data_IF_039687802240
#
_entry.id   IF_039687802240
#
_cell.length_a   1.000
_cell.length_b   1.000
_cell.length_c   1.000
_cell.angle_alpha   90.00
_cell.angle_beta   90.00
_cell.angle_gamma   90.00
#
_symmetry.space_group_name_H-M   'P 1'
#
loop_
_entity.id
_entity.type
_entity.pdbx_description
1 polymer ?
#
# COMPACT_ATOMS: atom_id res chain seq x y z
N UNK A 1 -3.74 -3.07 20.50
CA UNK A 1 -2.92 -3.62 19.60
C UNK A 1 -4.51 -3.11 18.28
N UNK A 2 -4.05 -2.73 16.79
CA UNK A 2 -4.74 -1.69 15.94
C UNK A 2 -5.46 -3.35 15.21
N UNK A 3 -6.60 -2.90 15.33
CA UNK A 3 -8.02 -3.98 14.62
C UNK A 3 -7.15 -4.06 12.93
N UNK A 4 -6.48 -4.92 12.45
CA UNK A 4 -6.04 -4.74 10.80
C UNK A 4 -7.17 -4.73 10.12
N UNK A 5 -8.17 -5.10 10.40
CA UNK A 5 -9.07 -5.00 9.33
C UNK A 5 -10.04 -3.87 9.28
N UNK A 6 -10.19 -2.99 10.60
CA UNK A 6 -10.51 -1.83 10.68
C UNK A 6 -9.36 -0.94 9.68
N UNK A 7 -7.56 -1.14 9.74
CA UNK A 7 -6.56 -0.48 9.25
C UNK A 7 -6.68 -0.49 7.58
N UNK A 8 -6.87 -1.46 7.13
CA UNK A 8 -7.35 -2.38 5.80
C UNK A 8 -8.41 -1.52 4.94
N UNK A 9 -9.42 -1.20 5.52
CA UNK A 9 -10.87 -0.30 5.24
C UNK A 9 -10.71 0.85 5.32
N UNK A 10 -10.01 1.96 6.45
CA UNK A 10 -9.52 2.97 6.46
C UNK A 10 -8.76 2.94 5.46
N UNK A 11 -7.57 2.44 4.96
CA UNK A 11 -6.68 2.44 4.04
C UNK A 11 -7.11 2.93 2.51
N UNK A 12 -7.76 2.17 2.16
CA UNK A 12 -8.70 1.90 0.95
C UNK A 12 -9.69 2.93 0.86
N UNK A 13 -10.52 2.88 2.08
CA UNK A 13 -11.34 4.42 1.55
C UNK A 13 -10.56 5.90 1.20
N UNK A 14 -9.28 6.18 2.24
CA UNK A 14 -8.49 7.02 2.10
C UNK A 14 -7.60 7.42 0.97
N UNK A 15 -7.62 5.93 0.28
CA UNK A 15 -6.67 5.84 -0.99
C UNK A 15 -7.83 6.24 -2.22
N UNK A 16 -9.07 5.29 -1.94
CA UNK A 16 -9.72 5.91 -3.24
C UNK A 16 -10.22 7.55 -3.08
N UNK A 17 -10.15 8.04 -1.79
CA UNK A 17 -10.88 9.67 -1.97
C UNK A 17 -9.91 10.29 -2.47
N UNK A 18 -8.52 10.28 -2.02
CA UNK A 18 -7.75 11.11 -3.00
C UNK A 18 -7.37 10.97 -3.85
N UNK A 19 -7.32 9.45 -4.44
CA UNK A 19 -6.72 9.19 -5.93
C UNK A 19 -7.59 8.68 -6.69
N UNK A 20 -8.37 7.94 -6.08
CA UNK A 20 -9.50 7.69 -7.28
C UNK A 20 -9.29 6.71 -7.97
N UNK A 21 -10.05 6.90 -9.23
CA UNK A 21 -9.94 6.05 -10.54
C UNK A 21 -7.99 5.56 -10.73
N UNK A 22 -6.99 6.11 -10.03
CA UNK A 22 -5.91 5.63 -10.94
C UNK A 22 -4.91 5.01 -9.93
N UNK A 23 -5.83 4.53 -8.81
CA UNK A 23 -5.41 3.45 -8.20
C UNK A 23 -5.56 2.31 -9.38
N UNK A 24 -4.66 1.19 -9.11
CA UNK A 24 -4.88 0.48 -9.53
C UNK A 24 -4.91 -0.73 -9.00
N UNK A 25 -4.04 -0.96 -7.74
CA UNK A 25 -4.20 -2.03 -6.57
C UNK A 25 -3.47 -1.47 -5.88
N UNK A 26 -4.46 -2.22 -4.66
CA UNK A 26 -4.17 -1.81 -3.36
C UNK A 26 -3.40 -3.36 -2.41
N UNK A 27 -2.06 -3.56 -1.96
CA UNK A 27 -1.76 -4.92 -1.45
C UNK A 27 -1.07 -4.17 0.07
N UNK A 28 -1.45 -5.33 1.08
CA UNK A 28 -1.38 -5.41 2.13
C UNK A 28 0.07 -6.18 1.74
N UNK A 29 1.31 -6.11 2.35
CA UNK A 29 2.45 -6.69 2.84
C UNK A 29 3.19 -6.83 3.67
N UNK A 30 4.85 -7.54 3.80
CA UNK A 30 5.00 -7.30 5.23
C UNK A 30 4.55 -7.99 6.34
N UNK A 31 4.88 -8.16 7.40
CA UNK A 31 4.73 -8.66 8.81
C UNK A 31 3.35 -9.17 9.23
N UNK A 32 2.44 -7.85 8.82
CA UNK A 32 1.25 -8.36 8.58
C UNK A 32 0.22 -9.29 7.55
N UNK A 33 1.28 -9.09 6.18
CA UNK A 33 0.74 -10.18 5.52
C UNK A 33 1.51 -11.44 5.65
N UNK A 34 2.34 -11.75 5.86
CA UNK A 34 2.58 -13.06 6.81
C UNK A 34 2.31 -13.63 7.90
N UNK A 35 1.40 -12.62 9.04
CA UNK A 35 1.38 -13.36 9.58
C UNK A 35 2.20 -13.23 10.82
N UNK A 36 3.53 -12.95 10.76
CA UNK A 36 4.50 -13.10 11.60
C UNK A 36 4.56 -11.52 12.60
N UNK A 37 4.01 -10.65 12.21
CA UNK A 37 3.64 -9.58 13.18
C UNK A 37 4.03 -9.39 14.27
N UNK A 38 4.71 -8.42 15.00
CA UNK A 38 4.75 -8.01 16.46
C UNK A 38 4.24 -6.96 16.92
N UNK A 39 3.63 -6.69 18.29
CA UNK A 39 3.41 -5.56 19.01
C UNK A 39 3.09 -3.92 18.05
N UNK A 40 4.99 -4.20 18.17
CA UNK A 40 5.30 -2.84 17.30
C UNK A 40 5.76 -2.40 15.73
N UNK A 41 5.10 -3.79 15.10
CA UNK A 41 5.56 -4.22 13.22
C UNK A 41 4.52 -2.80 13.02
N UNK A 42 5.00 -2.39 11.76
CA UNK A 42 4.51 -1.72 10.85
C UNK A 42 3.35 -2.45 10.08
N UNK A 43 2.68 -1.23 9.66
CA UNK A 43 1.45 -2.00 8.73
C UNK A 43 1.68 -1.32 7.53
N UNK A 44 2.26 -2.63 6.76
CA UNK A 44 3.09 -2.08 5.00
C UNK A 44 2.13 -1.93 4.30
N UNK A 45 2.20 -1.04 3.36
CA UNK A 45 0.83 -1.38 2.05
C UNK A 45 1.24 -0.72 0.92
N UNK A 46 1.42 -1.36 -0.19
CA UNK A 46 1.46 -0.84 -1.59
C UNK A 46 0.31 -0.52 -2.12
N UNK A 47 0.51 0.89 -2.64
CA UNK A 47 -0.10 1.39 -3.52
C UNK A 47 0.19 1.13 -5.23
N UNK A 48 -0.68 0.46 -6.20
CA UNK A 48 0.44 0.75 -7.61
C UNK A 48 -1.22 1.40 -8.33
N UNK A 49 -0.51 2.65 -9.37
CA UNK A 49 -0.62 3.47 -9.94
C UNK A 49 -0.93 3.45 -11.40
N UNK A 50 -2.01 3.49 -12.10
CA UNK A 50 -2.00 3.62 -13.33
C UNK A 50 -1.30 4.66 -14.38
N UNK A 51 -0.45 4.94 -13.75
CA UNK A 51 0.02 6.22 -13.85
C UNK A 51 1.97 6.18 -14.69
N UNK A 52 1.97 7.26 -15.71
CA UNK A 52 3.77 7.16 -15.75
C UNK A 52 4.42 7.24 -14.86
N UNK A 53 5.80 7.06 -14.16
CA UNK A 53 6.44 6.99 -13.28
C UNK A 53 6.56 8.57 -13.10
N UNK A 54 7.00 9.30 -14.10
CA UNK A 54 7.56 10.65 -13.83
C UNK A 54 6.48 11.52 -12.90
N UNK A 55 5.14 10.39 -12.74
CA UNK A 55 4.14 11.42 -11.97
C UNK A 55 4.17 11.01 -10.31
N UNK A 56 4.70 9.95 -10.41
CA UNK A 56 5.32 9.23 -8.99
C UNK A 56 5.44 10.78 -7.62
N UNK A 57 6.48 11.27 -8.69
CA UNK A 57 6.92 12.38 -6.85
C UNK A 57 5.42 13.06 -6.46
N UNK A 58 4.17 13.61 -7.17
CA UNK A 58 3.51 13.96 -7.10
C UNK A 58 2.43 13.02 -5.98
N UNK A 59 2.00 11.87 -6.44
CA UNK A 59 1.53 10.69 -5.78
C UNK A 59 1.79 10.20 -4.00
N UNK A 60 3.64 11.04 -3.88
CA UNK A 60 4.43 10.18 -2.92
C UNK A 60 3.68 11.46 -1.79
N UNK A 61 3.90 13.02 -2.47
CA UNK A 61 3.40 13.85 -1.36
C UNK A 61 1.83 13.04 -0.56
N UNK A 62 0.70 13.45 -1.63
CA UNK A 62 -0.44 12.85 -1.75
C UNK A 62 -0.56 11.72 -0.28
N UNK A 63 0.18 10.61 -0.88
CA UNK A 63 0.57 9.47 -0.09
C UNK A 63 1.07 9.48 1.54
N UNK A 64 2.03 10.64 2.05
CA UNK A 64 2.35 11.24 3.30
C UNK A 64 1.28 11.65 3.95
N UNK A 65 0.51 12.22 3.79
CA UNK A 65 -0.82 12.56 4.19
C UNK A 65 -1.63 11.51 4.75
N UNK A 66 -2.12 10.84 3.71
CA UNK A 66 -2.42 9.68 3.99
C UNK A 66 -2.43 8.80 4.73
N UNK A 67 -0.98 8.45 5.05
CA UNK A 67 -0.20 7.50 5.85
C UNK A 67 0.16 8.33 6.99
N UNK A 68 -0.15 9.68 7.22
CA UNK A 68 0.11 10.42 8.44
C UNK A 68 -1.82 9.92 9.57
N UNK A 69 -2.79 10.11 8.24
CA UNK A 69 -3.91 10.05 9.18
C UNK A 69 -4.32 9.27 9.47
N UNK A 70 -4.27 7.84 8.60
CA UNK A 70 -4.41 6.40 9.10
C UNK A 70 -3.79 6.02 10.42
N UNK A 71 -2.54 5.94 10.09
CA UNK A 71 -1.71 6.24 11.66
C UNK A 71 -2.43 6.72 12.94
N UNK A 72 -2.71 8.14 12.62
CA UNK A 72 -3.23 8.39 13.69
C UNK A 72 -4.62 7.91 14.41
N UNK A 73 -5.65 7.61 13.30
CA UNK A 73 -6.62 7.31 13.35
C UNK A 73 -6.89 5.48 13.92
N UNK A 74 -5.68 4.89 13.75
CA UNK A 74 -5.49 3.60 13.77
C UNK A 74 -4.93 2.74 15.02
N UNK A 75 -4.02 3.87 15.73
CA UNK A 75 -3.04 4.08 16.54
C UNK A 75 -2.43 3.07 16.12
N UNK A 76 -1.58 3.16 15.17
CA UNK A 76 -0.28 1.82 14.63
C UNK A 76 0.28 2.83 13.04
N UNK A 77 1.14 2.41 13.37
CA UNK A 77 2.29 3.05 11.89
C UNK A 77 1.58 2.33 10.70
N UNK A 78 1.08 3.32 9.77
CA UNK A 78 0.66 2.38 8.62
C UNK A 78 2.29 3.18 7.63
N UNK A 79 2.72 2.60 6.95
CA UNK A 79 4.03 2.50 6.33
C UNK A 79 3.19 2.70 4.36
N UNK A 80 3.20 3.69 3.60
CA UNK A 80 2.41 3.65 2.33
C UNK A 80 3.54 3.99 1.40
N UNK A 81 3.59 2.71 0.84
CA UNK A 81 4.78 2.36 -0.67
C UNK A 81 3.76 3.30 -2.15
N UNK A 82 4.25 4.16 -3.03
CA UNK A 82 3.61 3.83 -4.15
C UNK A 82 4.95 3.55 -5.31
N UNK A 83 3.82 2.80 -5.97
CA UNK A 83 4.60 2.67 -7.12
C UNK A 83 3.79 2.37 -8.60
N UNK A 84 4.35 2.93 -9.49
CA UNK A 84 3.86 2.39 -11.04
C UNK A 84 3.29 1.04 -11.76
N UNK A 85 2.06 0.64 -11.81
CA UNK A 85 1.65 -0.63 -12.13
C UNK A 85 2.56 -1.42 -13.30
N UNK A 86 3.75 -0.30 -14.21
CA UNK A 86 4.51 -0.99 -15.41
C UNK A 86 5.75 -1.21 -14.58
N UNK A 87 6.13 -0.53 -14.21
CA UNK A 87 7.49 -0.73 -13.15
C UNK A 87 7.35 -2.22 -12.40
N UNK A 88 7.06 -2.08 -11.40
CA UNK A 88 6.32 -2.92 -10.68
C UNK A 88 5.91 -4.74 -11.77
N UNK A 89 5.44 -4.85 -12.54
CA UNK A 89 5.21 -5.96 -13.02
C UNK A 89 6.30 -6.02 -14.00
N UNK A 90 7.03 -5.06 -14.64
CA UNK A 90 7.68 -5.47 -15.50
C UNK A 90 9.87 -5.62 -15.22
N UNK A 91 9.52 -5.07 -13.48
CA UNK A 91 10.79 -5.31 -13.05
C UNK A 91 10.45 -6.48 -12.14
N UNK A 92 9.41 -7.87 -11.82
CA UNK A 92 9.31 -8.57 -10.86
C UNK A 92 10.11 -9.77 -10.85
N UNK A 93 10.60 -10.36 -11.71
CA UNK A 93 11.30 -10.71 -12.51
C UNK A 93 12.82 -11.15 -11.99
N UNK A 94 12.89 -9.08 -11.64
CA UNK A 94 14.69 -8.98 -11.70
C UNK A 94 14.80 -8.42 -9.80
N UNK A 95 13.63 -8.26 -9.34
CA UNK A 95 13.76 -7.60 -8.00
C UNK A 95 12.97 -8.38 -6.75
N UNK A 96 13.50 -9.10 -6.04
CA UNK A 96 13.34 -9.76 -5.07
C UNK A 96 12.08 -9.51 -4.02
N UNK A 97 12.37 -7.94 -3.93
CA UNK A 97 10.88 -7.53 -2.95
C UNK A 97 9.99 -7.72 -3.88
N UNK A 98 9.75 -7.14 -5.35
CA UNK A 98 8.59 -6.99 -6.35
C UNK A 98 8.19 -8.33 -5.78
N UNK A 99 8.51 -9.38 -5.51
CA UNK A 99 8.34 -10.91 -6.40
C UNK A 99 7.40 -11.39 -4.23
N UNK A 100 8.00 -10.58 -3.19
CA UNK A 100 7.90 -11.25 -2.17
C UNK A 100 6.60 -10.25 -1.98
N UNK A 101 6.44 -8.91 -2.04
CA UNK A 101 5.02 -8.23 -2.55
C UNK A 101 3.70 -9.21 -3.14
N UNK A 102 4.36 -9.34 -4.09
CA UNK A 102 3.31 -10.51 -4.92
C UNK A 102 2.62 -11.84 -4.57
N UNK A 103 4.37 -12.47 -3.84
CA UNK A 103 3.50 -13.57 -3.10
C UNK A 103 3.00 -13.50 -1.86
N UNK A 104 3.73 -13.01 -1.31
CA UNK A 104 3.12 -12.64 0.38
C UNK A 104 1.77 -11.81 0.30
N UNK A 105 2.00 -10.81 -0.59
CA UNK A 105 0.80 -9.89 -0.38
C UNK A 105 -0.59 -10.34 -0.42
N UNK A 106 -1.52 -9.60 0.36
CA UNK A 106 -2.72 -9.55 0.18
C UNK A 106 -3.34 -8.56 -0.23
N UNK A 107 -4.32 -8.72 -1.85
CA UNK A 107 -5.20 -7.60 -2.16
C UNK A 107 -6.32 -6.97 -2.08
N UNK A 108 -6.27 -5.70 -1.00
CA UNK A 108 -7.41 -5.02 -0.38
C UNK A 108 -8.08 -4.52 -1.23
N UNK A 109 -7.85 -4.16 -2.58
CA UNK A 109 -8.19 -3.58 -3.18
C UNK A 109 -8.26 -3.55 -4.89
N UNK A 110 -8.59 -3.86 -5.93
CA UNK A 110 -8.12 -3.83 -7.67
C UNK A 110 -9.12 -3.78 -8.39
N UNK A 111 -8.64 -2.57 -9.19
CA UNK A 111 -9.92 -2.05 -10.10
C UNK A 111 -9.84 -3.24 -11.07
N UNK A 112 -11.02 -3.44 -11.76
CA UNK A 112 -11.82 -4.49 -12.49
C UNK A 112 -11.54 -4.12 -13.87
#
# INVERSE_FOLDING_TARGET
MADIDVVKKDVVKKGIEVLGDIIFKIILFGSYARGDFEEDSDVDIMILLNCPRSDLPKYRRLLSVISSDASLDNNVTVSLMVNDKETFYGKMDILPFYQNVQKDGVVLYEKC
#
